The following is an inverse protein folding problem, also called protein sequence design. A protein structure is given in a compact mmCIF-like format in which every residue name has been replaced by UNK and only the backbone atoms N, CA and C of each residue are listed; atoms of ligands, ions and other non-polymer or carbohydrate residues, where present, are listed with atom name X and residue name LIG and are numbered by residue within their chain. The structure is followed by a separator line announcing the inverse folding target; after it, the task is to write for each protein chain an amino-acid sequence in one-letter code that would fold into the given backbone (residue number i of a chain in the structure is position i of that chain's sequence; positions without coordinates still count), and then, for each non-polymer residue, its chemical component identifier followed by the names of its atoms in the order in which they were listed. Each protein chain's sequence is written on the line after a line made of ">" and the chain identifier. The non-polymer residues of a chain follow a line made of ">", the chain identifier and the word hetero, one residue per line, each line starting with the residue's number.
data_IF_941873843406
#
_entry.id   IF_941873843406
#
_cell.length_a   1.000
_cell.length_b   1.000
_cell.length_c   1.000
_cell.angle_alpha   90.00
_cell.angle_beta   90.00
_cell.angle_gamma   90.00
#
_symmetry.space_group_name_H-M   'P 1'
#
loop_
_entity.id
_entity.type
_entity.pdbx_description
1 polymer ?
#
# COMPACT_ATOMS: atom_id res chain seq x y z
N UNK A 1 -34.25 44.45 29.14
CA UNK A 1 -34.89 42.86 28.70
C UNK A 1 -34.66 41.74 29.29
N UNK A 2 -35.02 41.38 30.28
CA UNK A 2 -34.42 39.82 30.37
C UNK A 2 -35.50 38.68 29.09
N UNK A 3 -34.30 38.79 28.70
CA UNK A 3 -34.52 37.32 27.94
C UNK A 3 -34.93 35.97 28.31
N UNK A 4 -36.48 35.51 28.51
CA UNK A 4 -36.79 34.37 29.04
C UNK A 4 -36.81 33.32 28.48
N UNK A 5 -35.20 32.89 28.31
CA UNK A 5 -34.73 31.40 27.65
C UNK A 5 -35.96 30.62 28.58
N UNK A 6 -36.93 29.35 27.68
CA UNK A 6 -37.07 28.36 27.96
C UNK A 6 -36.30 27.22 28.35
N UNK A 7 -36.92 26.35 28.75
CA UNK A 7 -36.06 25.08 28.89
C UNK A 7 -35.66 24.48 27.88
N UNK A 8 -36.90 24.28 26.44
CA UNK A 8 -36.99 23.62 25.24
C UNK A 8 -35.81 24.74 24.89
N UNK A 9 -35.67 25.84 24.76
CA UNK A 9 -34.53 27.04 23.59
C UNK A 9 -33.51 26.45 24.25
N UNK A 10 -32.98 25.96 25.50
CA UNK A 10 -31.43 25.82 26.13
C UNK A 10 -31.12 23.87 25.17
N UNK A 11 -32.65 23.36 25.22
CA UNK A 11 -32.34 21.70 24.78
C UNK A 11 -32.14 21.82 23.17
N UNK A 12 -32.47 22.86 22.73
CA UNK A 12 -32.37 23.04 21.21
C UNK A 12 -30.60 23.48 20.94
N UNK A 13 -30.78 24.51 21.52
CA UNK A 13 -28.95 25.14 21.67
C UNK A 13 -28.47 24.47 21.97
N UNK A 14 -28.70 23.16 23.03
CA UNK A 14 -27.18 21.76 23.42
C UNK A 14 -27.68 20.62 22.29
N UNK A 15 -28.69 20.66 21.40
CA UNK A 15 -28.64 19.71 20.56
C UNK A 15 -28.21 20.42 19.17
N UNK A 16 -27.71 21.51 19.25
CA UNK A 16 -27.47 21.82 17.40
C UNK A 16 -25.24 22.17 18.17
N UNK A 17 -24.99 22.83 19.26
CA UNK A 17 -23.80 22.56 19.97
C UNK A 17 -23.48 21.03 19.82
N UNK A 18 -24.55 20.14 20.03
CA UNK A 18 -23.74 18.45 20.57
C UNK A 18 -23.60 18.04 19.09
N UNK A 19 -24.44 18.72 17.82
CA UNK A 19 -24.20 18.01 16.25
C UNK A 19 -22.97 18.90 15.93
N UNK A 20 -22.52 19.97 16.21
CA UNK A 20 -21.44 20.32 15.75
C UNK A 20 -20.07 19.59 16.41
N UNK A 21 -20.51 19.06 17.72
CA UNK A 21 -19.31 19.11 18.70
C UNK A 21 -18.88 17.05 17.74
N UNK A 22 -20.07 17.14 17.20
CA UNK A 22 -20.31 15.17 17.11
C UNK A 22 -19.76 15.21 15.84
N UNK A 23 -19.78 16.51 14.85
CA UNK A 23 -19.50 16.37 13.55
C UNK A 23 -17.44 16.64 13.31
N UNK A 24 -17.34 18.00 14.81
CA UNK A 24 -16.16 17.88 14.63
C UNK A 24 -15.10 16.77 15.36
N UNK A 25 -15.59 16.25 16.37
CA UNK A 25 -14.79 15.23 17.38
C UNK A 25 -15.33 14.12 17.57
N UNK A 26 -16.54 13.85 17.08
CA UNK A 26 -17.50 12.39 17.37
C UNK A 26 -17.54 11.75 18.80
N UNK A 27 -17.73 12.83 19.89
CA UNK A 27 -17.49 12.72 21.06
C UNK A 27 -18.97 13.60 21.78
N UNK A 28 -19.92 12.71 22.32
CA UNK A 28 -20.93 13.46 23.29
C UNK A 28 -20.66 14.19 24.28
N UNK A 29 -21.68 15.57 24.36
CA UNK A 29 -21.65 16.33 25.62
C UNK A 29 -20.70 15.77 26.88
N UNK A 30 -21.79 14.59 27.17
CA UNK A 30 -22.00 13.87 28.17
C UNK A 30 -20.31 13.53 28.36
N UNK A 31 -19.43 13.21 27.69
CA UNK A 31 -18.05 12.16 27.37
C UNK A 31 -17.36 14.10 27.76
N UNK A 32 -17.70 14.53 27.94
CA UNK A 32 -16.94 15.51 27.77
C UNK A 32 -17.12 17.01 29.06
N UNK A 33 -17.75 15.85 30.03
CA UNK A 33 -18.52 16.85 31.24
C UNK A 33 -19.25 18.09 31.04
N UNK A 34 -20.10 18.13 29.62
CA UNK A 34 -20.76 19.45 29.29
C UNK A 34 -22.61 19.37 29.39
N UNK A 35 -23.35 19.95 29.43
CA UNK A 35 -24.66 20.03 29.68
C UNK A 35 -25.30 18.77 28.97
N UNK A 36 -26.12 18.07 28.79
CA UNK A 36 -26.72 17.10 27.87
C UNK A 36 -27.91 17.38 27.52
N UNK A 37 -27.98 17.01 26.00
CA UNK A 37 -29.12 17.53 25.40
C UNK A 37 -30.16 16.35 25.42
N UNK A 38 -31.94 16.49 25.87
CA UNK A 38 -32.33 15.45 25.81
C UNK A 38 -33.10 14.94 24.24
N UNK A 39 -32.37 14.08 23.77
CA UNK A 39 -32.98 13.24 22.49
C UNK A 39 -33.19 12.48 22.56
N UNK A 40 -34.37 12.17 22.10
CA UNK A 40 -35.38 10.44 21.53
C UNK A 40 -33.87 9.18 21.27
N UNK A 41 -34.08 8.12 21.67
CA UNK A 41 -33.31 6.79 21.42
C UNK A 41 -32.81 7.04 19.62
N UNK A 42 -34.42 7.55 19.11
CA UNK A 42 -34.62 7.23 17.80
C UNK A 42 -33.60 8.50 16.38
N UNK A 43 -33.45 9.76 17.49
CA UNK A 43 -32.08 10.81 16.50
C UNK A 43 -31.40 10.55 16.74
N UNK A 44 -30.43 9.56 17.91
CA UNK A 44 -29.19 9.71 17.75
C UNK A 44 -28.90 8.35 16.78
N UNK A 45 -30.03 7.43 16.40
CA UNK A 45 -29.75 6.18 15.65
C UNK A 45 -29.39 7.59 14.29
N UNK A 46 -30.57 8.35 13.87
CA UNK A 46 -30.45 9.28 12.79
C UNK A 46 -29.28 9.83 12.31
N UNK A 47 -28.70 10.65 13.81
CA UNK A 47 -27.75 11.62 13.65
C UNK A 47 -26.25 10.89 12.61
N UNK A 48 -25.69 9.51 13.42
CA UNK A 48 -24.48 8.97 12.22
C UNK A 48 -25.02 8.57 11.40
N UNK A 49 -26.45 8.20 11.04
CA UNK A 49 -26.64 7.82 9.38
C UNK A 49 -26.70 8.92 8.87
N UNK A 50 -27.11 10.05 8.89
CA UNK A 50 -27.01 11.77 8.65
C UNK A 50 -25.80 11.80 7.74
N UNK A 51 -24.59 11.86 9.13
CA UNK A 51 -23.14 11.73 8.90
C UNK A 51 -22.69 11.12 7.84
N UNK A 52 -23.32 10.11 7.45
CA UNK A 52 -22.60 9.34 6.38
C UNK A 52 -23.84 9.40 5.20
N UNK A 53 -24.18 10.44 5.17
CA UNK A 53 -25.01 10.79 4.05
C UNK A 53 -25.26 12.20 3.44
N UNK A 54 -25.16 12.73 4.27
CA UNK A 54 -24.56 13.93 4.27
C UNK A 54 -23.99 15.16 3.60
N UNK A 55 -23.63 14.68 2.73
CA UNK A 55 -22.51 15.00 1.28
C UNK A 55 -23.47 15.77 0.71
N UNK A 56 -22.26 17.00 0.27
CA UNK A 56 -22.69 18.17 -1.11
C UNK A 56 -22.50 17.48 -2.11
N UNK A 57 -23.87 17.01 -2.74
CA UNK A 57 -23.52 16.27 -3.91
C UNK A 57 -23.25 17.05 -4.94
N UNK A 58 -23.25 18.22 -4.95
CA UNK A 58 -22.86 19.24 -6.30
C UNK A 58 -21.03 19.66 -6.03
N UNK A 59 -20.84 19.33 -4.92
CA UNK A 59 -18.87 19.59 -4.42
C UNK A 59 -18.89 18.24 -4.85
N UNK A 60 -19.56 17.14 -4.95
CA UNK A 60 -18.76 15.81 -4.95
C UNK A 60 -18.67 15.35 -6.67
N UNK A 61 -19.86 16.07 -7.60
CA UNK A 61 -19.75 15.90 -8.76
C UNK A 61 -18.83 16.85 -9.44
N UNK A 62 -18.38 18.21 -8.87
CA UNK A 62 -17.69 18.57 -9.28
C UNK A 62 -16.27 18.17 -9.15
N UNK A 63 -16.17 18.07 -7.65
CA UNK A 63 -14.68 16.96 -7.40
C UNK A 63 -14.35 15.70 -8.62
N UNK A 64 -15.43 14.74 -8.31
CA UNK A 64 -15.37 13.50 -9.60
C UNK A 64 -14.85 14.12 -11.29
N UNK A 65 -15.76 15.37 -11.67
CA UNK A 65 -15.46 15.64 -13.08
C UNK A 65 -14.40 16.04 -13.27
N UNK A 66 -14.09 16.97 -12.19
CA UNK A 66 -12.18 17.39 -12.63
C UNK A 66 -11.21 16.37 -12.26
N UNK A 67 -11.52 15.25 -11.78
CA UNK A 67 -10.03 14.48 -11.23
C UNK A 67 -10.37 13.39 -11.71
N UNK A 68 -11.62 12.14 -12.44
CA UNK A 68 -11.44 11.59 -12.92
C UNK A 68 -10.97 11.20 -14.25
N UNK A 69 -10.70 12.12 -14.84
CA UNK A 69 -9.86 12.32 -15.84
C UNK A 69 -8.43 12.24 -15.74
N UNK A 70 -7.98 12.95 -14.30
CA UNK A 70 -6.50 12.70 -14.50
C UNK A 70 -5.87 11.38 -14.01
N UNK A 71 -6.47 10.57 -13.74
CA UNK A 71 -6.47 8.90 -13.20
C UNK A 71 -5.28 8.66 -14.97
N UNK A 72 -4.22 8.26 -14.48
CA UNK A 72 -3.48 7.60 -15.23
C UNK A 72 -3.51 5.53 -15.32
N UNK A 73 -3.19 5.35 -16.33
CA UNK A 73 -3.88 4.06 -16.74
C UNK A 73 -3.90 2.69 -15.67
N UNK A 74 -2.98 2.98 -14.83
CA UNK A 74 -3.01 1.75 -13.66
C UNK A 74 -4.07 1.97 -12.13
N UNK A 75 -3.61 3.74 -12.25
CA UNK A 75 -5.13 4.07 -11.05
C UNK A 75 -6.52 3.68 -11.90
N UNK A 76 -6.39 4.13 -12.91
CA UNK A 76 -7.87 3.92 -13.91
C UNK A 76 -8.42 2.28 -14.05
N UNK A 77 -7.44 1.70 -13.88
CA UNK A 77 -7.80 -0.09 -14.07
C UNK A 77 -8.18 -0.24 -12.76
N UNK A 78 -7.53 -0.05 -11.71
CA UNK A 78 -7.36 -0.62 -10.39
C UNK A 78 -9.21 0.29 -9.58
N UNK A 79 -9.40 1.42 -10.25
CA UNK A 79 -10.50 2.53 -9.78
C UNK A 79 -12.17 1.67 -10.43
N UNK A 80 -11.82 1.23 -11.66
CA UNK A 80 -12.76 0.92 -11.98
C UNK A 80 -13.03 -0.36 -11.64
N UNK A 81 -11.90 -1.12 -11.36
CA UNK A 81 -11.86 -2.89 -10.73
C UNK A 81 -12.63 -3.06 -9.98
N UNK A 82 -12.67 -2.27 -8.39
CA UNK A 82 -13.30 -2.16 -7.56
C UNK A 82 -14.94 -1.20 -7.47
N UNK A 83 -14.82 -0.36 -8.20
CA UNK A 83 -16.07 -0.06 -8.56
C UNK A 83 -17.13 -0.82 -9.50
N UNK A 84 -16.93 -1.74 -10.07
CA UNK A 84 -17.50 -3.02 -10.73
C UNK A 84 -17.86 -3.99 -9.60
N UNK A 85 -17.15 -4.30 -8.67
CA UNK A 85 -16.73 -5.01 -7.91
C UNK A 85 -18.31 -4.62 -6.72
N UNK A 86 -18.08 -3.42 -6.61
CA UNK A 86 -19.48 -2.94 -5.09
C UNK A 86 -20.92 -3.11 -6.27
N UNK A 87 -20.45 -2.07 -7.44
CA UNK A 87 -21.90 -2.36 -8.61
C UNK A 87 -22.65 -4.20 -8.62
N UNK A 88 -21.66 -4.77 -8.85
CA UNK A 88 -22.09 -6.46 -8.85
C UNK A 88 -22.45 -7.02 -7.53
N UNK A 89 -22.39 -6.19 -6.26
CA UNK A 89 -22.32 -6.53 -4.72
C UNK A 89 -21.58 -7.73 -4.71
N UNK A 90 -20.92 -7.78 -5.05
CA UNK A 90 -19.48 -9.49 -4.90
C UNK A 90 -18.61 -8.83 -3.48
N UNK A 91 -18.78 -9.46 -2.62
CA UNK A 91 -17.98 -9.92 -1.50
C UNK A 91 -16.92 -9.59 -2.10
N UNK A 92 -15.70 -9.25 -0.69
CA UNK A 92 -14.16 -9.72 -1.14
C UNK A 92 -13.57 -8.41 -0.78
N UNK A 93 -12.45 -9.00 0.01
CA UNK A 93 -11.37 -8.30 0.40
C UNK A 93 -10.25 -7.77 -0.76
N UNK A 94 -10.15 -6.20 -1.35
CA UNK A 94 -9.06 -5.83 -2.09
C UNK A 94 -8.16 -5.07 -1.05
N UNK A 95 -6.65 -5.79 -1.63
CA UNK A 95 -5.79 -5.04 -1.31
C UNK A 95 -5.12 -3.77 -2.45
N UNK A 96 -4.84 -2.65 -2.58
CA UNK A 96 -4.71 -1.61 -3.15
C UNK A 96 -2.84 -1.64 -2.71
N UNK A 97 -2.15 -2.30 -3.82
CA UNK A 97 -0.37 -2.02 -3.48
C UNK A 97 0.18 -0.95 -3.95
N UNK A 98 0.17 0.20 -3.33
CA UNK A 98 0.54 1.39 -3.52
C UNK A 98 1.22 2.12 -3.11
N UNK A 99 3.12 2.03 -3.44
CA UNK A 99 4.42 2.48 -3.07
C UNK A 99 3.48 4.07 -2.57
N UNK A 100 4.81 5.06 -1.46
CA UNK A 100 4.94 5.90 -1.62
C UNK A 100 4.79 7.05 -3.13
N UNK A 101 3.91 7.68 -2.91
CA UNK A 101 3.67 8.70 -4.31
C UNK A 101 2.95 8.04 -5.39
N UNK A 102 2.26 7.51 -5.14
CA UNK A 102 1.92 6.39 -6.46
C UNK A 102 0.08 7.04 -6.54
N UNK A 103 -0.07 8.02 -5.73
CA UNK A 103 -1.46 8.83 -5.88
C UNK A 103 -2.56 7.81 -4.94
N UNK A 104 -2.10 6.60 -4.60
CA UNK A 104 -2.96 5.96 -3.47
C UNK A 104 -4.17 7.16 -3.05
N UNK A 105 -4.01 8.13 -1.88
CA UNK A 105 -5.09 8.69 -1.59
C UNK A 105 -5.97 9.52 -2.51
N UNK A 106 -5.33 9.89 -3.83
CA UNK A 106 -6.35 10.43 -5.00
C UNK A 106 -7.15 9.16 -5.42
N UNK A 107 -6.63 7.86 -5.41
CA UNK A 107 -7.75 7.09 -5.84
C UNK A 107 -8.25 6.61 -5.20
N UNK A 108 -7.82 6.55 -3.61
CA UNK A 108 -9.03 6.76 -2.91
C UNK A 108 -9.97 7.75 -2.78
N UNK A 109 -9.59 8.71 -2.50
CA UNK A 109 -10.55 10.18 -2.63
C UNK A 109 -11.79 9.94 -3.59
N UNK A 110 -11.56 9.63 -4.60
CA UNK A 110 -12.16 9.75 -5.86
C UNK A 110 -13.07 8.52 -6.07
N UNK A 111 -12.69 7.71 -5.31
CA UNK A 111 -13.57 6.39 -4.94
C UNK A 111 -15.04 6.55 -3.88
N UNK A 112 -14.41 7.30 -2.91
CA UNK A 112 -15.17 7.50 -1.76
C UNK A 112 -16.01 8.48 -2.44
N UNK A 113 -15.43 9.80 -3.35
CA UNK A 113 -16.32 10.76 -3.78
C UNK A 113 -17.61 9.96 -4.80
N UNK A 114 -17.23 9.06 -5.79
CA UNK A 114 -17.87 8.57 -6.40
C UNK A 114 -19.21 7.75 -5.97
N UNK A 115 -18.86 7.24 -4.91
CA UNK A 115 -20.03 6.39 -3.98
C UNK A 115 -20.86 6.72 -3.13
N UNK A 116 -20.29 8.06 -2.23
CA UNK A 116 -21.03 9.20 -1.58
C UNK A 116 -21.88 10.01 -2.64
N UNK A 117 -21.91 10.13 -3.35
CA UNK A 117 -22.49 10.86 -4.67
C UNK A 117 -23.51 10.27 -4.79
N UNK A 118 -23.57 8.69 -5.33
CA UNK A 118 -24.86 7.78 -5.32
C UNK A 118 -25.20 7.98 -3.72
N UNK A 119 -25.34 8.96 -3.12
CA UNK A 119 -26.23 8.31 -1.74
C UNK A 119 -25.54 7.32 -0.83
N UNK A 120 -24.90 6.33 -1.27
CA UNK A 120 -24.47 4.94 -0.29
C UNK A 120 -23.32 5.55 0.80
N UNK A 121 -23.43 4.63 1.54
CA UNK A 121 -22.59 4.48 3.02
C UNK A 121 -21.00 3.89 2.53
N UNK A 122 -20.25 4.62 2.74
CA UNK A 122 -19.03 4.35 2.82
C UNK A 122 -17.89 4.46 4.56
N UNK A 123 -17.56 3.76 4.97
CA UNK A 123 -16.74 3.82 6.02
C UNK A 123 -15.14 3.86 5.85
N UNK A 124 -14.86 5.13 6.25
CA UNK A 124 -13.20 5.29 5.55
C UNK A 124 -12.37 5.49 7.09
N UNK A 125 -11.60 4.43 7.20
CA UNK A 125 -10.96 4.38 8.27
C UNK A 125 -9.04 4.70 7.80
N UNK A 126 -8.38 4.98 8.59
CA UNK A 126 -6.70 4.95 8.74
C UNK A 126 -6.05 4.65 10.09
N UNK A 127 -5.17 4.04 9.85
CA UNK A 127 -4.41 3.12 11.43
C UNK A 127 -3.80 4.50 12.05
N UNK A 128 -2.98 5.47 11.61
CA UNK A 128 -2.86 6.51 11.88
C UNK A 128 -3.75 7.87 12.04
N UNK A 129 -3.38 9.37 13.18
CA UNK A 129 -4.53 10.21 12.80
C UNK A 129 -4.37 10.96 11.48
N UNK A 130 -2.83 10.87 11.22
CA UNK A 130 -2.48 12.01 10.21
C UNK A 130 -3.14 11.45 8.65
N UNK A 131 -2.78 9.53 8.69
CA UNK A 131 -3.34 9.64 7.73
C UNK A 131 -4.72 9.38 7.33
N UNK A 132 -5.29 9.85 8.81
CA UNK A 132 -6.64 10.09 8.33
C UNK A 132 -7.29 11.14 7.94
N UNK A 133 -6.65 12.25 8.79
CA UNK A 133 -6.62 13.65 7.78
C UNK A 133 -6.78 13.87 5.92
N UNK A 134 -5.54 12.85 5.32
CA UNK A 134 -5.97 12.80 4.05
C UNK A 134 -7.18 11.99 2.75
N UNK A 135 -7.58 11.34 3.69
CA UNK A 135 -9.02 11.14 3.20
C UNK A 135 -10.04 11.52 3.35
N UNK A 136 -11.25 11.75 2.86
CA UNK A 136 -12.42 12.43 3.05
C UNK A 136 -13.40 11.21 3.74
N UNK A 137 -13.88 12.31 5.01
CA UNK A 137 -14.54 11.37 5.95
C UNK A 137 -13.64 10.26 6.91
N UNK A 138 -12.20 10.27 6.87
CA UNK A 138 -11.09 9.62 7.19
C UNK A 138 -11.36 10.04 8.98
N UNK A 139 -11.17 8.77 9.85
CA UNK A 139 -11.17 8.33 11.05
C UNK A 139 -10.09 7.81 11.39
N UNK A 140 -9.62 7.49 12.57
CA UNK A 140 -8.86 6.25 13.01
C UNK A 140 -9.61 4.84 13.16
N UNK A 141 -8.67 3.55 12.61
CA UNK A 141 -9.48 2.34 12.68
C UNK A 141 -9.86 1.85 14.36
N UNK A 142 -8.93 2.11 15.11
CA UNK A 142 -8.87 2.18 16.90
C UNK A 142 -10.54 3.02 17.19
N UNK A 143 -10.53 4.01 16.79
CA UNK A 143 -11.63 4.99 17.43
C UNK A 143 -12.89 4.68 16.23
N UNK A 144 -13.26 4.18 15.36
CA UNK A 144 -14.53 4.27 14.11
C UNK A 144 -14.74 2.34 14.78
N UNK A 145 -13.80 1.84 14.41
CA UNK A 145 -14.29 0.40 14.92
C UNK A 145 -13.97 0.00 15.84
N UNK A 146 -14.01 0.64 17.64
CA UNK A 146 -13.49 -0.07 18.81
C UNK A 146 -12.92 -1.26 18.64
N UNK A 147 -11.41 -1.29 17.97
CA UNK A 147 -10.62 -2.55 17.67
C UNK A 147 -10.34 -2.58 19.51
N UNK A 148 -9.91 -3.98 19.63
CA UNK A 148 -9.40 -4.23 20.70
C UNK A 148 -8.23 -3.80 21.31
N UNK A 149 -7.71 -2.92 22.41
CA UNK A 149 -6.56 -2.72 22.52
C UNK A 149 -5.48 -3.35 22.91
N UNK A 150 -6.21 -4.82 23.62
CA UNK A 150 -5.12 -5.58 24.06
C UNK A 150 -5.68 -7.04 23.27
N UNK A 151 -5.57 -7.04 22.24
CA UNK A 151 -5.59 -7.80 20.99
C UNK A 151 -4.47 -9.21 21.52
N UNK A 152 -3.43 -9.30 22.34
CA UNK A 152 -2.70 -10.42 22.43
C UNK A 152 -2.91 -10.88 23.74
N UNK A 153 -4.17 -10.34 24.62
CA UNK A 153 -4.41 -11.37 25.92
C UNK A 153 -5.83 -11.24 25.90
N UNK A 154 -6.52 -11.33 25.05
CA UNK A 154 -8.12 -11.15 24.84
C UNK A 154 -8.51 -12.67 23.61
N UNK A 155 -9.17 -13.60 23.95
CA UNK A 155 -9.81 -14.16 22.68
C UNK A 155 -10.56 -13.32 22.21
N UNK A 156 -11.06 -12.75 22.32
CA UNK A 156 -12.44 -12.06 21.61
C UNK A 156 -11.86 -11.38 20.74
N UNK A 157 -11.95 -12.01 19.36
CA UNK A 157 -11.69 -11.30 18.33
C UNK A 157 -12.38 -10.35 17.75
N UNK A 158 -13.44 -9.67 18.36
CA UNK A 158 -14.31 -8.67 18.06
C UNK A 158 -14.06 -7.36 18.24
N UNK A 159 -14.76 -6.46 17.65
CA UNK A 159 -14.77 -5.24 17.44
C UNK A 159 -15.93 -5.05 18.94
N UNK A 160 -15.37 -3.95 20.15
CA UNK A 160 -16.54 -3.34 20.73
C UNK A 160 -17.63 -2.45 20.05
N UNK A 161 -18.49 -2.76 19.12
CA UNK A 161 -19.56 -2.38 18.86
C UNK A 161 -20.61 -3.31 19.39
N UNK A 162 -21.76 -2.25 19.84
CA UNK A 162 -22.91 -2.69 20.28
C UNK A 162 -24.30 -3.01 18.95
N UNK A 163 -25.07 -3.84 18.56
CA UNK A 163 -25.97 -4.66 18.19
C UNK A 163 -26.91 -3.50 18.50
N UNK A 164 -27.52 -2.44 17.20
CA UNK A 164 -28.41 -1.52 18.01
C UNK A 164 -28.12 0.10 17.99
N UNK A 165 -26.64 -0.02 18.15
CA UNK A 165 -26.60 1.79 18.27
C UNK A 165 -26.13 2.17 16.73
N UNK A 166 -25.99 3.34 16.58
CA UNK A 166 -25.90 4.03 15.32
C UNK A 166 -24.24 3.02 14.29
N UNK A 167 -23.33 3.06 15.02
CA UNK A 167 -22.77 3.16 14.42
C UNK A 167 -22.24 1.66 13.89
N UNK A 168 -23.26 0.50 14.51
CA UNK A 168 -23.59 -0.92 14.23
C UNK A 168 -24.54 -0.49 12.96
N UNK A 169 -25.33 0.56 13.21
CA UNK A 169 -26.49 0.25 11.46
C UNK A 169 -25.21 0.53 10.19
N UNK A 170 -24.61 1.32 10.43
CA UNK A 170 -23.81 2.61 9.72
C UNK A 170 -22.95 0.95 9.09
N UNK A 171 -22.45 0.29 9.80
CA UNK A 171 -21.56 -0.61 9.55
C UNK A 171 -22.27 -2.16 8.81
N UNK A 172 -24.31 -1.73 9.35
CA UNK A 172 -24.90 -2.77 8.23
C UNK A 172 -25.47 -2.31 7.20
N UNK A 173 -25.46 -1.44 6.62
CA UNK A 173 -25.81 -0.39 5.43
C UNK A 173 -24.70 -0.21 4.60
N UNK A 174 -23.45 0.17 4.78
CA UNK A 174 -22.51 0.45 4.32
C UNK A 174 -21.98 -0.43 3.34
N UNK A 175 -21.65 0.41 1.88
CA UNK A 175 -21.68 -0.73 0.38
C UNK A 175 -20.00 -0.99 0.52
N UNK A 176 -18.99 -0.23 1.24
CA UNK A 176 -17.66 -0.23 1.56
C UNK A 176 -17.00 0.29 2.50
N UNK A 177 -15.95 -0.46 2.98
CA UNK A 177 -15.22 -0.37 3.92
C UNK A 177 -13.50 -0.11 3.19
N UNK A 178 -12.99 1.47 3.17
CA UNK A 178 -11.67 1.47 3.00
C UNK A 178 -10.87 1.88 4.40
N UNK A 179 -9.73 1.01 4.45
CA UNK A 179 -8.60 1.54 5.06
C UNK A 179 -7.18 1.81 4.96
N UNK A 180 -6.90 3.14 5.55
CA UNK A 180 -5.78 3.31 4.52
C UNK A 180 -4.71 3.27 5.39
N UNK A 181 -3.77 2.64 5.15
CA UNK A 181 -2.07 2.52 5.90
C UNK A 181 -2.22 1.40 6.56
N UNK A 182 -3.50 0.17 6.01
CA UNK A 182 -4.08 -0.98 6.49
C UNK A 182 -1.77 -1.77 7.13
N UNK A 183 -1.05 -2.01 6.23
CA UNK A 183 0.00 -2.22 5.88
C UNK A 183 0.44 -2.50 7.77
N UNK A 184 0.77 -1.31 8.43
CA UNK A 184 0.78 -1.09 9.37
C UNK A 184 -0.16 -1.72 10.94
N UNK A 185 -1.10 -2.46 10.41
CA UNK A 185 -2.15 -2.60 11.41
C UNK A 185 -1.74 -4.29 11.76
N UNK A 186 -2.44 -4.49 12.98
CA UNK A 186 -1.96 -6.09 13.56
C UNK A 186 -3.18 -7.06 12.70
N UNK A 187 -2.47 -8.28 12.69
CA UNK A 187 -3.78 -9.07 12.18
C UNK A 187 -5.02 -9.59 12.24
N UNK A 188 -4.92 -9.42 13.69
CA UNK A 188 -5.76 -9.51 14.71
C UNK A 188 -7.31 -8.17 14.40
N UNK A 189 -6.80 -6.98 14.33
CA UNK A 189 -7.05 -5.96 14.08
C UNK A 189 -8.09 -6.16 12.43
N UNK A 190 -7.78 -7.02 11.64
CA UNK A 190 -8.36 -7.41 10.13
C UNK A 190 -9.65 -8.35 10.30
N UNK A 191 -8.83 -9.13 11.38
CA UNK A 191 -9.78 -10.70 11.54
C UNK A 191 -10.81 -9.62 12.99
N UNK A 192 -11.22 -8.69 13.55
CA UNK A 192 -11.92 -8.70 14.41
C UNK A 192 -12.81 -7.69 13.41
N UNK A 193 -12.05 -7.51 12.85
CA UNK A 193 -13.42 -6.28 11.86
C UNK A 193 -14.53 -7.51 10.99
N UNK A 194 -13.69 -8.50 10.65
CA UNK A 194 -14.13 -9.66 9.82
C UNK A 194 -15.36 -10.28 10.87
N UNK A 195 -15.10 -10.31 11.88
CA UNK A 195 -16.08 -11.18 12.63
C UNK A 195 -16.89 -10.22 13.24
N UNK A 196 -16.95 -8.85 13.44
CA UNK A 196 -17.65 -8.03 13.84
C UNK A 196 -18.67 -7.38 12.04
N UNK A 197 -18.64 -7.46 10.93
CA UNK A 197 -19.30 -7.44 10.00
C UNK A 197 -20.42 -8.59 9.44
N UNK A 198 -19.42 -9.72 10.30
CA UNK A 198 -20.24 -10.95 9.91
C UNK A 198 -21.29 -11.01 10.91
N UNK A 199 -21.45 -10.67 12.27
CA UNK A 199 -22.32 -10.72 13.36
C UNK A 199 -22.96 -9.74 13.13
N UNK A 200 -22.84 -8.26 12.84
CA UNK A 200 -24.16 -7.06 12.69
C UNK A 200 -24.70 -7.24 11.52
N UNK A 201 -24.15 -7.95 10.89
CA UNK A 201 -24.90 -8.17 9.10
C UNK A 201 -25.72 -9.58 9.29
N UNK A 202 -25.42 -10.08 10.08
CA UNK A 202 -25.65 -11.56 9.91
C UNK A 202 -25.34 -12.35 8.75
N UNK A 203 -24.33 -12.73 8.02
CA UNK A 203 -23.77 -12.91 6.97
C UNK A 203 -22.41 -13.30 7.26
N UNK A 204 -22.75 -14.67 6.91
CA UNK A 204 -21.39 -15.55 7.25
C UNK A 204 -20.37 -15.73 5.94
N UNK A 205 -19.94 -14.69 5.16
CA UNK A 205 -19.36 -14.58 3.75
C UNK A 205 -18.08 -13.28 4.73
N UNK A 206 -16.86 -13.47 3.95
CA UNK A 206 -16.36 -12.55 4.56
C UNK A 206 -16.36 -11.21 4.26
N UNK A 207 -15.88 -10.75 5.17
CA UNK A 207 -16.17 -9.20 5.82
C UNK A 207 -18.08 -9.30 6.28
N UNK A 208 -18.98 -9.97 6.40
CA UNK A 208 -20.46 -9.44 6.75
C UNK A 208 -20.98 -9.34 4.94
N UNK A 209 -20.22 -9.96 3.97
CA UNK A 209 -20.56 -9.77 2.55
C UNK A 209 -19.90 -8.13 1.87
N UNK A 210 -19.58 -7.15 2.89
CA UNK A 210 -19.19 -5.87 1.74
C UNK A 210 -17.94 -5.90 1.10
N UNK A 211 -17.65 -4.99 0.81
CA UNK A 211 -16.37 -4.85 -0.03
C UNK A 211 -15.62 -4.18 0.85
N UNK A 212 -14.54 -4.97 0.63
CA UNK A 212 -13.20 -4.17 2.05
C UNK A 212 -12.24 -3.36 1.21
N UNK A 213 -11.71 -2.30 1.16
CA UNK A 213 -11.00 -1.99 0.66
C UNK A 213 -9.25 -1.77 2.11
N UNK A 214 -8.24 -2.41 1.57
CA UNK A 214 -7.71 -2.70 2.23
C UNK A 214 -6.07 -1.69 1.34
N UNK A 215 -5.55 -0.74 1.97
CA UNK A 215 -4.58 0.13 1.04
C UNK A 215 -3.45 0.22 2.03
N UNK A 216 -1.98 0.56 1.55
CA UNK A 216 -0.59 0.88 2.25
C UNK A 216 0.68 0.33 0.94
N UNK A 217 1.67 0.35 2.13
CA UNK A 217 2.72 -0.29 1.57
C UNK A 217 3.29 -1.41 2.52
N UNK A 218 4.12 -2.46 2.51
CA UNK A 218 4.54 -3.50 3.12
C UNK A 218 6.05 -3.23 2.78
N UNK A 219 6.56 -2.09 2.29
CA UNK A 219 7.64 -1.91 2.20
C UNK A 219 8.40 -0.95 2.88
N UNK A 220 6.76 -0.27 4.03
CA UNK A 220 7.25 0.64 5.02
C UNK A 220 7.14 -0.18 6.00
N UNK A 221 7.05 0.74 7.35
CA UNK A 221 7.07 0.11 8.87
C UNK A 221 6.25 -0.92 9.03
N UNK A 222 6.52 -2.27 9.55
CA UNK A 222 5.69 -3.10 9.67
C UNK A 222 4.98 -2.69 11.20
N UNK A 223 3.93 -3.25 11.54
CA UNK A 223 3.01 -3.50 12.84
C UNK A 223 4.26 -3.40 14.13
N UNK A 224 4.42 -2.35 14.90
CA UNK A 224 5.16 -2.33 15.94
C UNK A 224 5.24 -3.13 17.42
N UNK A 225 6.23 -3.98 17.76
CA UNK A 225 5.63 -4.98 19.19
C UNK A 225 7.09 -4.69 19.58
N UNK A 226 6.63 -4.03 20.59
CA UNK A 226 7.35 -3.54 22.11
C UNK A 226 8.27 -4.46 22.28
N UNK A 227 9.42 -4.65 22.18
CA UNK A 227 10.14 -5.64 22.70
C UNK A 227 10.11 -7.12 21.90
N UNK A 228 9.68 -7.24 20.55
CA UNK A 228 8.81 -8.06 19.89
C UNK A 228 10.25 -8.54 19.22
N UNK A 229 10.44 -9.82 18.65
CA UNK A 229 11.71 -10.09 17.94
C UNK A 229 10.99 -10.13 16.01
N UNK A 230 12.10 -9.97 14.84
CA UNK A 230 11.69 -10.06 13.68
C UNK A 230 10.49 -11.17 13.33
N UNK A 231 11.04 -12.60 13.73
CA UNK A 231 9.22 -13.69 14.01
C UNK A 231 8.13 -12.92 13.94
N UNK A 232 8.30 -12.42 15.60
CA UNK A 232 6.77 -11.77 15.82
C UNK A 232 6.61 -10.69 15.33
N UNK A 233 7.11 -10.09 14.59
CA UNK A 233 6.94 -8.88 13.59
C UNK A 233 6.01 -9.54 12.43
N UNK A 234 6.57 -10.68 11.78
CA UNK A 234 5.93 -11.52 10.42
C UNK A 234 4.61 -12.14 11.29
N UNK A 235 4.37 -12.73 11.91
CA UNK A 235 3.59 -13.46 12.76
C UNK A 235 2.35 -12.46 12.67
N UNK A 236 2.74 -10.99 13.38
CA UNK A 236 1.72 -10.04 13.41
C UNK A 236 1.25 -9.37 12.09
N UNK A 237 1.85 -9.78 11.12
CA UNK A 237 1.39 -8.62 9.78
C UNK A 237 -0.01 -9.21 8.87
N UNK A 238 -0.61 -8.64 8.60
CA UNK A 238 -1.54 -8.87 7.66
C UNK A 238 -1.20 -9.91 6.88
N UNK A 239 -0.67 -10.49 6.32
CA UNK A 239 -0.20 -11.82 5.20
C UNK A 239 -0.35 -12.88 6.27
N UNK A 240 -0.06 -12.60 7.32
CA UNK A 240 -0.22 -14.22 8.13
C UNK A 240 -1.76 -14.40 8.95
N UNK A 241 -2.24 -13.28 8.23
CA UNK A 241 -4.07 -13.49 8.66
C UNK A 241 -4.58 -14.35 7.97
N UNK A 242 -5.59 -15.06 8.51
CA UNK A 242 -5.91 -16.84 7.20
C UNK A 242 -7.02 -15.89 6.15
N UNK A 243 -7.34 -14.59 6.38
CA UNK A 243 -8.16 -14.24 5.45
C UNK A 243 -7.33 -13.40 4.38
N UNK A 244 -5.66 -13.53 4.79
CA UNK A 244 -4.97 -12.65 3.85
C UNK A 244 -5.30 -13.35 2.02
N UNK A 245 -5.12 -15.18 2.16
CA UNK A 245 -5.56 -16.06 1.21
C UNK A 245 -6.83 -15.53 0.65
N UNK A 246 -7.35 -15.47 0.61
CA UNK A 246 -8.82 -14.47 0.07
C UNK A 246 -8.65 -13.16 -0.31
N UNK A 247 -7.52 -11.99 0.17
CA UNK A 247 -7.07 -10.45 -0.59
C UNK A 247 -7.01 -10.84 -2.13
N UNK A 248 -7.64 -9.92 -2.41
CA UNK A 248 -6.58 -10.00 -4.29
C UNK A 248 -6.37 -8.67 -4.17
N UNK A 249 -5.20 -8.49 -4.74
CA UNK A 249 -4.16 -7.38 -4.92
C UNK A 249 -4.34 -7.18 -6.50
N UNK A 250 -4.58 -5.75 -5.87
CA UNK A 250 -4.75 -4.53 -7.36
C UNK A 250 -3.44 -4.14 -7.14
N UNK A 251 -2.43 -4.72 -8.03
CA UNK A 251 -1.12 -3.49 -8.22
C UNK A 251 -0.97 -2.76 -9.52
N UNK A 252 -0.79 -1.17 -9.00
CA UNK A 252 -0.39 -0.92 -10.64
C UNK A 252 0.55 -2.01 -11.77
N UNK A 253 0.33 -1.58 -12.80
CA UNK A 253 0.58 -2.55 -13.37
C UNK A 253 2.22 -3.04 -13.13
N UNK A 254 2.76 -4.18 -13.55
CA UNK A 254 3.57 -4.57 -12.92
C UNK A 254 4.82 -4.61 -14.19
N UNK A 255 4.73 -3.24 -14.87
CA UNK A 255 5.87 -3.24 -15.82
C UNK A 255 6.91 -3.80 -15.50
N UNK A 256 7.82 -4.23 -16.01
CA UNK A 256 9.81 -4.45 -15.85
C UNK A 256 10.70 -3.72 -15.37
N UNK A 257 10.00 -2.39 -15.40
CA UNK A 257 10.35 -0.58 -14.89
C UNK A 257 10.38 -1.16 -13.44
N UNK A 258 9.28 -1.87 -12.72
CA UNK A 258 8.96 -2.00 -10.91
C UNK A 258 9.95 -2.42 -10.52
N UNK A 259 10.68 -3.38 -11.28
CA UNK A 259 11.78 -4.41 -10.50
C UNK A 259 13.07 -3.35 -11.13
N UNK A 260 13.40 -2.77 -12.15
CA UNK A 260 14.54 -2.19 -12.40
C UNK A 260 14.33 -0.87 -11.44
N UNK A 261 13.34 -0.40 -10.84
CA UNK A 261 13.53 0.81 -10.30
C UNK A 261 13.76 1.23 -8.56
N UNK A 262 13.99 -0.25 -8.45
CA UNK A 262 14.36 -0.51 -6.55
C UNK A 262 15.54 -1.72 -6.91
N UNK A 263 15.79 -1.39 -5.40
CA UNK A 263 17.43 -2.04 -5.33
C UNK A 263 17.12 -2.90 -3.95
N UNK A 264 17.38 -4.32 -4.09
CA UNK A 264 17.20 -5.12 -3.14
C UNK A 264 18.97 -4.79 -1.74
N UNK A 265 18.66 -4.49 -0.70
CA UNK A 265 19.86 -4.62 -0.18
C UNK A 265 20.33 -5.63 1.00
N UNK A 266 21.46 -6.04 0.66
CA UNK A 266 21.20 -7.05 1.85
C UNK A 266 23.05 -7.27 2.53
N UNK A 267 23.22 -7.16 3.88
CA UNK A 267 24.49 -7.26 4.59
C UNK A 267 25.88 -7.94 3.70
N UNK A 268 25.50 -8.70 3.06
CA UNK A 268 26.89 -9.83 2.48
C UNK A 268 26.24 -9.99 1.15
N UNK A 269 27.43 -10.07 0.05
CA UNK A 269 27.34 -10.42 -1.44
C UNK A 269 26.38 -11.49 -1.51
N UNK A 270 27.31 -12.72 -0.54
CA UNK A 270 26.71 -14.17 -0.89
C UNK A 270 25.02 -14.06 -0.73
N UNK A 271 24.34 -13.55 -0.21
CA UNK A 271 22.98 -12.74 -0.07
C UNK A 271 22.26 -12.31 -1.00
N UNK A 272 22.88 -10.95 -1.42
CA UNK A 272 22.65 -10.42 -2.58
C UNK A 272 22.63 -11.02 -4.14
N UNK A 273 23.70 -11.83 -3.81
CA UNK A 273 24.27 -12.99 -5.13
C UNK A 273 22.63 -14.15 -5.35
N UNK A 274 22.40 -14.24 -5.06
CA UNK A 274 21.81 -15.62 -4.39
C UNK A 274 20.30 -15.19 -4.32
N UNK A 275 19.65 -13.93 -4.38
CA UNK A 275 18.22 -13.09 -4.39
C UNK A 275 18.56 -12.93 -6.14
N UNK A 276 19.58 -12.30 -6.78
CA UNK A 276 19.95 -12.04 -7.97
C UNK A 276 19.68 -12.96 -9.03
N UNK A 277 19.95 -14.12 -8.44
CA UNK A 277 19.54 -15.56 -9.17
C UNK A 277 18.06 -16.07 -9.00
N UNK A 278 17.83 -16.34 -7.74
CA UNK A 278 16.38 -16.61 -8.05
C UNK A 278 15.14 -15.31 -9.16
N UNK A 279 16.14 -14.37 -9.03
CA UNK A 279 14.86 -13.22 -9.93
C UNK A 279 15.26 -13.99 -11.26
N UNK A 280 16.49 -13.72 -11.63
CA UNK A 280 16.86 -14.16 -12.39
C UNK A 280 16.52 -15.52 -13.29
N UNK A 281 15.78 -16.56 -12.07
CA UNK A 281 15.52 -17.41 -12.91
C UNK A 281 14.04 -17.71 -12.89
N UNK A 282 13.28 -16.64 -12.50
CA UNK A 282 12.04 -16.42 -12.67
C UNK A 282 11.60 -15.22 -13.45
N UNK A 283 12.21 -14.66 -14.46
CA UNK A 283 12.34 -13.95 -15.36
C UNK A 283 12.01 -14.62 -16.65
N UNK A 284 11.18 -14.23 -18.13
CA UNK A 284 10.38 -15.36 -18.99
C UNK A 284 11.87 -14.99 -19.81
N UNK A 285 12.49 -15.86 -20.76
CA UNK A 285 13.02 -16.17 -21.63
C UNK A 285 14.13 -16.66 -21.70
N UNK A 286 15.30 -16.93 -22.67
CA UNK A 286 16.21 -17.44 -22.52
C UNK A 286 17.62 -16.96 -21.80
N UNK A 287 18.55 -18.13 -21.26
CA UNK A 287 19.66 -17.11 -20.33
C UNK A 287 20.29 -17.25 -21.69
N UNK A 288 21.44 -15.80 -21.87
CA UNK A 288 23.02 -15.71 -22.72
C UNK A 288 23.56 -15.10 -21.75
N UNK A 289 24.91 -16.31 -21.72
CA UNK A 289 25.72 -16.01 -21.27
C UNK A 289 27.29 -15.31 -21.77
N UNK A 290 27.86 -14.70 -21.27
CA UNK A 290 28.88 -13.90 -21.46
C UNK A 290 30.39 -13.93 -20.59
N UNK A 291 31.27 -14.25 -21.43
CA UNK A 291 32.61 -14.70 -20.68
C UNK A 291 33.41 -13.97 -20.65
N UNK A 292 33.94 -13.56 -19.18
CA UNK A 292 35.00 -12.41 -19.97
C UNK A 292 36.39 -13.00 -20.62
N UNK A 293 37.25 -12.61 -20.78
CA UNK A 293 38.50 -13.08 -21.44
C UNK A 293 39.70 -12.36 -20.26
N UNK A 294 40.37 -12.90 -19.72
CA UNK A 294 41.09 -12.61 -18.74
C UNK A 294 42.69 -13.11 -18.97
N UNK A 295 43.32 -11.91 -18.80
CA UNK A 295 44.76 -12.06 -18.89
C UNK A 295 45.93 -11.49 -18.35
N UNK A 296 46.63 -12.25 -18.06
CA UNK A 296 48.25 -11.92 -16.97
C UNK A 296 48.99 -10.87 -18.17
N UNK A 297 48.78 -9.65 -17.47
CA UNK A 297 49.67 -8.04 -17.93
C UNK A 297 51.58 -9.10 -18.16
N UNK A 298 51.67 -9.26 -16.79
CA UNK A 298 53.10 -9.77 -17.16
C UNK A 298 53.24 -11.54 -17.93
N UNK A 299 54.26 -11.36 -18.50
CA UNK A 299 54.20 -12.31 -19.34
C UNK A 299 55.16 -13.49 -18.49
N UNK A 300 55.83 -13.33 -17.62
CA UNK A 300 56.90 -13.93 -16.77
C UNK A 300 56.02 -14.61 -15.46
N UNK A 301 54.60 -14.13 -15.45
CA UNK A 301 53.50 -14.95 -14.14
C UNK A 301 52.77 -15.94 -14.94
N UNK A 302 52.64 -15.89 -16.17
CA UNK A 302 51.99 -16.51 -17.43
C UNK A 302 51.22 -17.74 -16.92
N UNK A 303 52.61 -18.93 -16.51
CA UNK A 303 52.72 -20.01 -15.85
C UNK A 303 52.23 -20.04 -14.37
N UNK A 304 52.19 -19.27 -13.72
CA UNK A 304 51.52 -19.37 -12.24
C UNK A 304 50.17 -18.83 -12.63
N UNK A 305 49.94 -18.53 -13.34
CA UNK A 305 48.02 -18.09 -12.89
C UNK A 305 47.62 -18.53 -13.79
N UNK A 306 47.05 -19.83 -14.21
CA UNK A 306 46.38 -20.54 -15.23
C UNK A 306 45.29 -19.59 -15.53
N UNK A 307 44.18 -19.69 -16.66
CA UNK A 307 43.55 -19.36 -16.96
C UNK A 307 41.92 -19.82 -16.26
N UNK A 308 42.24 -20.87 -15.63
CA UNK A 308 41.19 -21.27 -14.71
C UNK A 308 40.93 -20.78 -13.41
N UNK A 309 42.21 -20.54 -13.02
CA UNK A 309 42.46 -19.88 -11.99
C UNK A 309 41.89 -17.93 -12.36
N UNK A 310 42.20 -17.62 -12.94
CA UNK A 310 41.65 -16.32 -12.86
C UNK A 310 40.28 -16.20 -13.31
N UNK A 311 39.38 -17.26 -13.92
CA UNK A 311 38.02 -17.38 -13.89
C UNK A 311 37.38 -17.75 -13.08
N UNK A 312 38.31 -18.29 -11.77
CA UNK A 312 37.79 -17.94 -10.61
C UNK A 312 37.60 -17.07 -9.21
N UNK A 313 38.46 -16.19 -10.10
CA UNK A 313 38.01 -15.04 -8.82
C UNK A 313 37.63 -14.20 -9.28
N UNK A 314 36.95 -13.53 -8.03
CA UNK A 314 35.52 -12.75 -7.80
C UNK A 314 36.12 -11.63 -7.10
N UNK A 315 36.78 -10.67 -7.57
CA UNK A 315 37.26 -9.43 -6.62
C UNK A 315 36.15 -8.61 -6.85
N UNK A 316 36.32 -7.69 -5.14
CA UNK A 316 35.31 -6.29 -5.30
C UNK A 316 35.30 -5.64 -6.27
N UNK A 317 34.10 -5.28 -7.15
CA UNK A 317 33.98 -4.03 -7.91
C UNK A 317 34.27 -4.28 -9.52
N UNK A 318 34.92 -5.82 -9.46
CA UNK A 318 34.89 -6.62 -10.45
C UNK A 318 33.11 -7.29 -11.29
N UNK A 319 32.90 -7.75 -12.20
CA UNK A 319 31.59 -8.56 -12.92
C UNK A 319 32.62 -9.94 -12.97
N UNK A 320 31.55 -11.01 -12.22
CA UNK A 320 31.75 -12.32 -12.51
C UNK A 320 32.45 -12.68 -13.71
N UNK A 321 33.08 -13.90 -14.06
CA UNK A 321 33.74 -14.20 -14.77
C UNK A 321 32.37 -14.31 -16.17
N UNK A 322 31.68 -14.67 -15.61
CA UNK A 322 30.32 -15.97 -16.33
C UNK A 322 28.93 -15.07 -15.90
N UNK A 323 28.64 -13.99 -16.97
CA UNK A 323 27.66 -13.19 -16.47
C UNK A 323 26.44 -13.95 -17.39
N UNK A 324 25.58 -14.17 -16.50
CA UNK A 324 24.47 -14.45 -17.27
C UNK A 324 23.19 -13.21 -17.10
N UNK A 325 22.29 -13.56 -18.16
CA UNK A 325 21.50 -12.44 -18.56
C UNK A 325 20.29 -13.10 -19.19
N UNK A 326 19.11 -12.09 -19.07
CA UNK A 326 17.76 -12.41 -19.96
C UNK A 326 17.18 -11.24 -20.38
N UNK A 327 16.40 -10.89 -21.56
CA UNK A 327 15.68 -9.88 -21.97
C UNK A 327 15.01 -9.40 -20.57
N UNK A 328 15.22 -8.20 -20.05
CA UNK A 328 14.56 -7.90 -18.93
C UNK A 328 15.22 -7.29 -17.55
N UNK A 329 16.29 -8.21 -17.57
CA UNK A 329 17.12 -8.49 -16.54
C UNK A 329 17.53 -6.53 -16.16
N UNK A 330 17.54 -6.23 -14.78
CA UNK A 330 18.22 -5.26 -14.28
C UNK A 330 20.06 -5.22 -13.61
N UNK A 331 20.46 -4.31 -14.51
CA UNK A 331 22.25 -4.42 -14.27
C UNK A 331 22.48 -3.22 -14.18
N UNK A 332 23.82 -3.24 -12.90
CA UNK A 332 24.36 -2.18 -12.36
C UNK A 332 26.05 -1.29 -13.80
N UNK A 333 25.85 -0.61 -14.10
CA UNK A 333 27.25 0.01 -14.74
C UNK A 333 28.24 -0.23 -13.65
N UNK A 334 29.53 -0.94 -13.47
CA UNK A 334 30.78 -0.78 -12.64
C UNK A 334 31.80 0.39 -12.68
N UNK A 335 31.80 0.94 -14.11
CA UNK A 335 32.63 1.85 -14.20
C UNK A 335 31.80 2.97 -14.94
N UNK A 336 32.39 4.45 -14.96
CA UNK A 336 32.43 5.43 -15.43
C UNK A 336 32.57 5.26 -17.18
N UNK A 337 31.73 5.34 -18.32
CA UNK A 337 32.09 5.37 -19.58
C UNK A 337 31.76 6.49 -20.44
N UNK A 338 30.37 7.15 -19.96
CA UNK A 338 30.10 8.62 -20.72
C UNK A 338 29.61 9.30 -20.09
N UNK A 339 30.58 10.11 -18.57
CA UNK A 339 29.71 10.79 -17.79
C UNK A 339 29.44 11.98 -18.47
N UNK A 340 28.23 12.97 -18.06
CA UNK A 340 26.90 12.40 -16.74
C UNK A 340 26.43 11.20 -17.31
N UNK A 341 26.19 10.69 -18.42
CA UNK A 341 25.07 10.15 -18.78
C UNK A 341 25.25 8.28 -18.21
N UNK A 342 26.38 7.77 -18.87
CA UNK A 342 27.12 6.44 -18.05
C UNK A 342 28.28 6.45 -17.20
N UNK A 343 27.40 6.41 -15.74
CA UNK A 343 28.11 6.35 -14.95
C UNK A 343 28.48 5.61 -14.43
N UNK A 344 29.19 5.41 -13.00
CA UNK A 344 29.66 3.98 -12.19
C UNK A 344 28.50 4.18 -11.17
N UNK A 345 27.69 2.92 -10.81
CA UNK A 345 26.10 3.01 -10.46
C UNK A 345 24.54 3.17 -11.04
N UNK A 346 25.57 3.75 -12.59
CA UNK A 346 23.69 3.78 -13.29
C UNK A 346 23.74 2.61 -13.82
N UNK A 347 21.87 2.48 -13.25
CA UNK A 347 21.19 0.90 -13.87
C UNK A 347 20.75 0.74 -15.16
N UNK A 348 20.54 -0.01 -15.89
CA UNK A 348 20.08 -0.35 -16.80
C UNK A 348 18.81 -1.30 -17.16
N UNK A 349 18.36 -1.39 -17.81
CA UNK A 349 17.09 -2.43 -18.08
C UNK A 349 17.73 -3.39 -19.67
N UNK A 350 18.37 -4.76 -19.67
CA UNK A 350 18.46 -5.66 -20.70
C UNK A 350 17.14 -5.44 -21.49
N UNK A 351 17.42 -4.82 -22.57
CA UNK A 351 16.43 -5.02 -23.89
C UNK A 351 16.91 -5.93 -24.94
N UNK A 352 18.01 -6.07 -25.80
CA UNK A 352 18.42 -7.23 -26.17
C UNK A 352 20.10 -7.76 -26.13
N UNK A 353 20.36 -8.95 -26.45
CA UNK A 353 21.26 -9.50 -26.42
C UNK A 353 21.84 -9.98 -27.47
N UNK A 354 22.92 -9.53 -27.89
CA UNK A 354 23.26 -9.95 -28.99
C UNK A 354 25.40 -10.24 -28.67
N UNK A 355 25.59 -11.37 -30.04
CA UNK A 355 27.22 -11.01 -29.59
C UNK A 355 28.00 -10.06 -29.31
N UNK A 356 28.43 -10.43 -28.24
CA UNK A 356 29.89 -9.18 -27.81
C UNK A 356 28.82 -7.64 -27.34
N UNK A 357 27.65 -7.58 -27.31
CA UNK A 357 27.10 -6.55 -27.28
C UNK A 357 25.92 -6.23 -26.26
N UNK A 358 25.27 -5.71 -25.55
CA UNK A 358 24.14 -6.01 -24.63
C UNK A 358 23.59 -4.52 -24.88
N UNK A 359 22.00 -4.44 -25.35
CA UNK A 359 21.46 -3.46 -25.77
C UNK A 359 20.91 -3.21 -24.50
N UNK A 360 20.60 -1.87 -24.03
CA UNK A 360 20.09 -1.88 -22.61
C UNK A 360 19.41 -0.16 -22.89
N UNK A 361 18.45 -0.34 -21.66
CA UNK A 361 17.90 1.21 -21.54
C UNK A 361 18.08 1.84 -20.02
N UNK A 362 18.27 3.09 -20.18
CA UNK A 362 18.94 3.73 -18.82
C UNK A 362 17.91 3.82 -18.04
N UNK A 363 17.90 3.41 -16.56
CA UNK A 363 16.68 3.33 -15.46
C UNK A 363 17.02 4.86 -14.86
N UNK A 364 18.26 5.62 -14.54
CA UNK A 364 18.38 6.48 -13.21
C UNK A 364 19.54 7.73 -14.16
N UNK A 365 19.31 8.75 -13.92
CA UNK A 365 20.04 10.01 -14.07
C UNK A 365 19.45 10.44 -14.98
N UNK A 366 19.92 11.25 -15.11
CA UNK A 366 19.78 12.78 -16.22
C UNK A 366 18.95 12.08 -17.66
N UNK A 367 19.63 10.98 -18.46
CA UNK A 367 19.68 10.34 -19.07
C UNK A 367 18.34 9.10 -19.29
N UNK A 368 17.34 9.21 -18.16
CA UNK A 368 16.68 8.12 -18.34
C UNK A 368 15.77 7.71 -19.13
N UNK A 369 15.97 6.82 -19.71
CA UNK A 369 14.92 6.48 -20.91
C UNK A 369 15.56 6.36 -22.17
N UNK A 370 16.61 6.44 -22.70
CA UNK A 370 17.17 6.48 -23.65
C UNK A 370 18.17 5.12 -23.80
N UNK A 371 18.16 4.81 -24.97
CA UNK A 371 18.43 3.35 -25.26
C UNK A 371 19.87 3.64 -25.18
N UNK A 372 21.39 2.23 -24.63
CA UNK A 372 22.55 2.64 -24.91
C UNK A 372 22.73 0.97 -25.22
N UNK A 373 23.66 0.94 -25.75
CA UNK A 373 25.04 -0.27 -26.06
C UNK A 373 25.90 -0.40 -24.85
N UNK A 374 25.97 -1.67 -24.81
CA UNK A 374 27.02 -1.35 -23.88
C UNK A 374 28.10 -3.33 -24.35
N UNK A 375 29.40 -2.24 -24.68
CA UNK A 375 29.90 -3.18 -25.20
C UNK A 375 30.96 -3.91 -24.69
N UNK A 376 31.75 -5.29 -24.89
CA UNK A 376 32.84 -5.82 -23.56
C UNK A 376 34.06 -4.32 -23.21
N UNK A 377 34.28 -4.39 -21.83
CA UNK A 377 34.55 -3.10 -21.52
C UNK A 377 36.16 -4.00 -20.99
N UNK A 378 36.88 -3.16 -21.05
CA UNK A 378 38.42 -3.78 -20.50
C UNK A 378 38.37 -3.59 -18.89
N UNK A 379 38.57 -4.28 -18.36
CA UNK A 379 38.74 -4.07 -16.82
C UNK A 379 40.46 -4.09 -16.28
N UNK A 380 41.01 -3.84 -15.14
CA UNK A 380 41.73 -3.52 -15.01
C UNK A 380 41.74 -3.85 -13.23
N UNK A 381 41.73 -4.80 -12.34
CA UNK A 381 42.37 -4.52 -10.87
C UNK A 381 43.06 -3.44 -10.32
N UNK A 382 42.54 -2.33 -9.85
CA UNK A 382 43.51 -1.70 -9.07
C UNK A 382 44.17 -1.42 -8.09
#
# INVERSE_FOLDING_TARGET
>A
MNLDYTPDMFNQALIIIESKVLEMGGKELEKLELPTSQRNSGDRLNSEMLRETSYDVKELDAYITANEPLLVPDQRAAYNAILTQIEKKTSGTIFLDAPNGTGKTFVINLLLAKIRHQSKITITVASSGIAATLVHGGRTAHSTLKLPLKVLENQTHLCSITKGTGEAKVLQECELVVWDECTMAHRYALEALNHTLQDLRNNGKNMGGVVVLIAGDFRQTLPVIPKGTMPDELKTCLKSSYLWRHVASLTGAQDHKWLCERAVLAPKNVNVNAINLQIQQQLPGEVISYKSVDTVKNIDMVVQYPTEFLNSLEPSGMPPHNLHLKIGSSIMLLRNLDAPRLCNGARLCVKTLVPHVIKTTIMTGCAKGEDVFIPKIPFAPF
#
